data_IF_414929959143
#
_entry.id   IF_414929959143
#
_cell.length_a   1.000
_cell.length_b   1.000
_cell.length_c   1.000
_cell.angle_alpha   90.00
_cell.angle_beta   90.00
_cell.angle_gamma   90.00
#
_symmetry.space_group_name_H-M   'P 1'
#
loop_
_entity.id
_entity.type
_entity.pdbx_description
1 polymer ?
#
# COMPACT_ATOMS: atom_id res chain seq x y z
N UNK A 1 15.10 29.18 7.57
CA UNK A 1 14.58 28.57 7.47
C UNK A 1 14.54 26.78 7.71
N UNK A 2 14.20 25.78 8.49
CA UNK A 2 14.39 24.62 8.53
C UNK A 2 13.21 23.87 7.12
N UNK A 3 14.01 22.90 6.39
CA UNK A 3 13.62 22.24 5.12
C UNK A 3 12.18 21.55 5.23
N UNK A 4 11.27 21.51 5.05
CA UNK A 4 10.03 20.73 5.56
C UNK A 4 10.12 19.16 5.62
N UNK A 5 9.52 18.62 6.24
CA UNK A 5 10.65 16.93 6.84
C UNK A 5 9.02 16.19 6.06
N UNK A 6 9.27 15.50 5.71
CA UNK A 6 8.63 14.00 4.51
C UNK A 6 7.96 12.81 6.01
N UNK A 7 6.77 12.88 5.78
CA UNK A 7 6.11 11.87 6.27
C UNK A 7 5.22 10.64 5.81
N UNK A 8 5.87 9.59 5.78
CA UNK A 8 5.27 8.47 4.91
C UNK A 8 4.55 7.78 5.96
N UNK A 9 3.34 7.86 5.64
CA UNK A 9 1.99 7.47 6.56
C UNK A 9 1.33 6.42 5.97
N UNK A 10 1.14 5.17 6.34
CA UNK A 10 0.47 3.88 5.96
C UNK A 10 -0.24 3.26 7.01
N UNK A 11 -1.38 2.07 6.70
CA UNK A 11 -1.65 1.21 7.71
C UNK A 11 -0.67 -0.17 7.17
N UNK A 12 -0.59 -0.79 8.63
CA UNK A 12 -0.27 -2.01 8.40
C UNK A 12 -0.87 -3.06 8.84
N UNK A 13 -1.03 -4.09 7.90
CA UNK A 13 -1.75 -5.34 8.66
C UNK A 13 -0.81 -6.74 8.96
N UNK A 14 -0.14 -7.23 7.68
CA UNK A 14 1.07 -8.19 7.88
C UNK A 14 1.76 -8.66 6.76
N UNK A 15 1.42 -7.84 5.92
CA UNK A 15 2.63 -7.55 4.82
C UNK A 15 4.42 -7.47 5.33
N UNK A 16 5.04 -8.12 5.92
CA UNK A 16 6.39 -7.98 6.82
C UNK A 16 7.19 -7.85 5.88
N UNK A 17 7.34 -8.66 4.44
CA UNK A 17 8.47 -8.59 3.59
C UNK A 17 8.06 -7.39 2.59
N UNK A 18 6.77 -6.94 2.46
CA UNK A 18 6.32 -6.00 1.70
C UNK A 18 7.10 -4.31 2.41
N UNK A 19 6.81 -4.45 4.02
CA UNK A 19 7.00 -3.29 4.78
C UNK A 19 8.81 -3.15 4.24
N UNK A 20 9.65 -4.19 4.37
CA UNK A 20 10.63 -4.21 4.48
C UNK A 20 11.08 -3.30 2.83
N UNK A 21 10.68 -4.01 2.14
CA UNK A 21 10.56 -3.32 0.50
C UNK A 21 10.57 -1.48 0.43
N UNK A 22 9.32 -0.86 1.31
CA UNK A 22 8.91 0.08 1.27
C UNK A 22 9.91 0.89 1.97
N UNK A 23 10.57 0.80 3.47
CA UNK A 23 11.71 1.18 4.11
C UNK A 23 13.18 0.95 3.12
N UNK A 24 13.18 0.10 2.42
CA UNK A 24 14.55 -0.04 1.55
C UNK A 24 14.37 2.10 0.85
N UNK A 25 13.31 1.33 -0.10
CA UNK A 25 13.05 2.36 -1.15
C UNK A 25 13.22 3.95 -0.54
N UNK A 26 12.53 4.27 0.31
CA UNK A 26 11.80 5.33 0.97
C UNK A 26 12.86 5.98 1.78
N UNK A 27 13.55 4.95 2.51
CA UNK A 27 14.57 5.55 3.52
C UNK A 27 15.26 6.65 3.08
N UNK A 28 16.13 6.73 1.88
CA UNK A 28 16.73 8.40 1.41
C UNK A 28 15.38 9.63 1.31
N UNK A 29 14.49 9.59 1.27
CA UNK A 29 13.87 10.95 1.41
C UNK A 29 13.14 10.97 2.39
N UNK A 30 12.52 9.87 3.18
CA UNK A 30 11.59 10.36 4.02
C UNK A 30 12.39 10.81 5.16
N UNK A 31 11.66 11.43 6.21
CA UNK A 31 12.07 11.63 7.44
C UNK A 31 11.82 10.91 8.46
N UNK A 32 10.38 10.31 8.58
CA UNK A 32 9.62 9.65 9.34
C UNK A 32 8.24 8.46 8.24
N UNK A 33 8.86 7.43 9.30
CA UNK A 33 7.80 6.39 8.44
C UNK A 33 6.41 6.90 9.85
N UNK A 34 4.91 6.90 9.28
CA UNK A 34 4.21 6.76 10.49
C UNK A 34 2.97 5.52 9.79
N UNK A 35 3.27 4.25 11.23
CA UNK A 35 2.92 3.39 10.87
C UNK A 35 1.39 3.25 11.76
N UNK A 36 0.32 3.01 11.17
CA UNK A 36 -1.11 2.57 12.23
C UNK A 36 -1.20 1.10 12.26
N UNK A 37 -1.06 0.44 13.10
CA UNK A 37 -1.84 -1.26 13.07
C UNK A 37 -2.66 -1.68 14.07
N UNK A 38 -3.88 -1.70 13.49
CA UNK A 38 -4.75 -2.50 14.44
C UNK A 38 -4.88 -3.67 14.96
N UNK A 39 -5.78 -3.78 16.25
CA UNK A 39 -5.29 -5.37 16.78
C UNK A 39 -6.98 -5.77 16.41
N UNK A 40 -7.36 -5.54 15.46
CA UNK A 40 -8.63 -6.20 14.89
C UNK A 40 -8.34 -6.10 13.35
N UNK A 41 -8.66 -6.90 12.57
CA UNK A 41 -8.97 -6.75 11.40
C UNK A 41 -9.97 -5.80 10.68
N UNK A 42 -10.12 -6.02 9.64
CA UNK A 42 -11.47 -4.86 8.93
C UNK A 42 -12.73 -5.82 8.72
N UNK A 43 -12.37 -7.01 9.06
CA UNK A 43 -13.54 -8.22 9.26
C UNK A 43 -13.92 -8.40 10.99
N UNK A 44 -13.56 -7.32 11.70
CA UNK A 44 -13.36 -7.29 13.33
C UNK A 44 -12.83 -8.75 14.02
N UNK A 45 -12.46 -9.51 13.12
CA UNK A 45 -11.37 -10.68 14.11
C UNK A 45 -10.09 -10.00 14.88
N UNK A 46 -10.03 -10.33 15.97
CA UNK A 46 -8.91 -9.83 17.12
C UNK A 46 -7.69 -10.87 15.78
N UNK A 47 -6.77 -9.50 16.35
CA UNK A 47 -5.20 -9.94 15.88
C UNK A 47 -4.14 -9.36 16.44
N UNK A 48 -3.24 -10.01 16.65
CA UNK A 48 -1.79 -9.49 17.03
C UNK A 48 -0.83 -8.47 16.60
N UNK A 49 -0.08 -7.44 17.13
CA UNK A 49 0.41 -6.64 16.86
C UNK A 49 1.43 -7.25 16.37
N UNK A 50 1.77 -6.94 14.71
CA UNK A 50 2.42 -7.85 14.31
C UNK A 50 4.37 -6.80 13.20
N UNK A 51 3.88 -5.64 13.58
CA UNK A 51 5.13 -4.36 13.33
C UNK A 51 5.90 -4.93 15.12
N UNK A 52 4.93 -4.88 16.23
CA UNK A 52 6.03 -5.10 17.48
C UNK A 52 6.40 -6.29 17.33
N UNK A 53 6.05 -7.25 17.53
CA UNK A 53 6.59 -8.86 17.21
C UNK A 53 7.77 -8.69 16.41
N UNK A 54 8.00 -7.92 15.08
CA UNK A 54 8.88 -8.53 14.39
C UNK A 54 9.21 -7.01 14.30
N UNK A 55 9.27 -5.98 15.28
CA UNK A 55 10.51 -5.03 15.27
C UNK A 55 11.64 -5.00 14.76
N UNK A 56 12.37 -5.86 15.27
CA UNK A 56 13.83 -6.26 15.47
C UNK A 56 14.27 -6.45 13.84
N UNK A 57 13.39 -7.12 12.86
CA UNK A 57 13.76 -7.40 11.75
C UNK A 57 14.05 -6.07 10.99
N UNK A 58 13.52 -4.89 11.42
CA UNK A 58 13.60 -2.97 10.70
C UNK A 58 14.66 -2.67 12.10
N UNK A 59 15.22 -3.18 12.34
CA UNK A 59 16.32 -2.20 13.61
C UNK A 59 16.70 -1.27 12.46
N UNK A 60 17.18 -1.21 11.48
CA UNK A 60 18.34 0.48 11.04
C UNK A 60 16.79 1.10 10.63
N UNK A 61 15.82 1.29 10.71
CA UNK A 61 14.44 1.94 10.73
C UNK A 61 13.94 2.98 11.59
N UNK A 62 13.81 2.18 12.53
CA UNK A 62 13.28 2.04 14.13
C UNK A 62 13.29 3.90 14.63
N UNK A 63 14.48 4.04 14.28
CA UNK A 63 14.94 5.81 14.50
C UNK A 63 14.12 6.87 13.55
N UNK A 64 13.22 6.59 12.84
CA UNK A 64 12.55 7.32 11.95
C UNK A 64 11.35 6.50 11.82
N UNK A 65 11.06 5.73 12.52
CA UNK A 65 9.84 5.16 12.66
C UNK A 65 8.95 5.32 13.41
N UNK A 66 7.59 6.28 13.54
CA UNK A 66 7.02 5.71 14.41
C UNK A 66 5.67 5.13 14.68
N UNK A 67 5.17 4.53 15.66
CA UNK A 67 4.72 3.00 15.76
C UNK A 67 3.27 3.48 16.75
N UNK A 68 1.78 3.94 15.69
CA UNK A 68 1.07 4.09 16.21
C UNK A 68 0.09 2.28 16.42
N UNK A 69 -0.19 2.72 17.72
CA UNK A 69 -1.09 1.12 18.11
C UNK A 69 -2.42 1.53 18.24
N UNK A 70 -3.39 1.02 17.59
CA UNK A 70 -4.81 1.08 17.28
C UNK A 70 -4.94 0.23 18.07
N UNK A 71 -6.19 0.25 19.48
CA UNK A 71 -6.08 -1.18 20.35
C UNK A 71 -7.44 -0.87 20.63
N UNK A 72 -8.20 0.30 20.13
CA UNK A 72 -9.65 0.75 20.57
C UNK A 72 -10.30 0.88 19.66
N UNK A 73 -9.99 0.23 18.53
CA UNK A 73 -11.18 -0.24 17.06
C UNK A 73 -12.80 -0.52 17.46
N UNK A 74 -13.64 -0.10 16.60
CA UNK A 74 -14.49 0.13 16.29
C UNK A 74 -15.04 -1.27 16.62
N UNK A 75 -16.33 -1.95 17.11
CA UNK A 75 -16.94 -3.14 16.98
C UNK A 75 -17.11 -2.74 15.06
N UNK A 76 -17.00 -4.30 14.41
CA UNK A 76 -17.69 -4.73 13.49
C UNK A 76 -19.16 -4.03 13.27
N UNK A 77 -19.51 -3.78 11.87
CA UNK A 77 -20.74 -3.54 11.59
C UNK A 77 -20.59 -4.59 10.03
N UNK A 78 -21.71 -4.79 9.66
CA UNK A 78 -22.32 -4.97 8.04
C UNK A 78 -22.68 -3.79 7.39
N UNK A 79 -23.38 -2.83 8.17
CA UNK A 79 -23.89 -1.33 8.11
C UNK A 79 -22.67 -0.45 7.71
N UNK A 80 -21.64 -0.86 8.16
CA UNK A 80 -20.43 0.19 7.92
C UNK A 80 -18.83 -0.41 7.75
N UNK A 81 -18.87 -1.74 6.82
CA UNK A 81 -17.60 -2.53 6.51
C UNK A 81 -16.31 -1.86 6.64
N UNK A 82 -16.32 -0.56 6.52
CA UNK A 82 -14.78 -0.05 6.20
C UNK A 82 -14.73 0.67 7.41
N UNK A 83 -15.68 0.94 8.56
CA UNK A 83 -15.35 1.74 9.71
C UNK A 83 -13.94 1.13 10.42
N UNK A 84 -13.36 -0.11 10.93
CA UNK A 84 -12.38 -0.25 11.30
C UNK A 84 -11.09 0.17 10.05
N UNK A 85 -10.84 0.14 9.44
CA UNK A 85 -10.22 0.29 8.42
C UNK A 85 -10.11 2.12 8.47
N UNK A 86 -11.26 2.93 8.05
CA UNK A 86 -11.63 4.48 8.38
C UNK A 86 -10.50 4.59 9.72
N UNK A 87 -11.26 3.93 10.79
CA UNK A 87 -10.46 4.58 12.38
C UNK A 87 -9.80 3.96 12.18
N UNK A 88 -8.42 2.85 11.67
CA UNK A 88 -7.15 2.68 11.51
C UNK A 88 -6.40 4.11 11.23
N UNK A 89 -6.63 4.10 9.85
CA UNK A 89 -6.11 5.46 8.89
C UNK A 89 -6.10 6.77 9.54
N UNK A 90 -7.29 6.92 10.28
CA UNK A 90 -7.26 8.13 10.80
C UNK A 90 -6.58 8.07 12.56
N UNK A 91 -6.67 7.32 12.49
CA UNK A 91 -5.47 7.10 14.07
C UNK A 91 -3.80 7.28 13.52
N UNK A 92 -3.72 7.34 12.03
CA UNK A 92 -2.18 8.17 11.67
C UNK A 92 -2.13 9.67 12.57
N UNK A 93 -3.60 10.26 12.33
CA UNK A 93 -2.85 11.78 13.26
C UNK A 93 -2.29 11.48 14.62
N UNK A 94 -2.60 10.64 15.54
CA UNK A 94 -1.68 10.28 16.66
C UNK A 94 -0.42 10.28 16.47
N UNK A 95 0.58 10.01 15.23
CA UNK A 95 1.46 9.97 14.94
C UNK A 95 2.05 11.25 14.63
N UNK A 96 1.13 12.12 14.07
CA UNK A 96 1.80 13.34 13.26
C UNK A 96 2.02 14.78 13.75
N UNK A 97 0.92 14.30 15.35
CA UNK A 97 -0.03 15.27 16.03
C UNK A 97 1.92 15.55 17.07
N UNK A 98 2.03 16.72 17.34
CA UNK A 98 3.27 17.06 18.37
C UNK A 98 4.44 16.78 17.30
N UNK A 99 4.51 16.21 16.15
CA UNK A 99 5.63 16.17 15.52
C UNK A 99 6.03 16.96 14.19
N UNK A 100 4.91 16.83 12.92
CA UNK A 100 4.55 17.48 12.14
C UNK A 100 4.14 18.70 12.42
N UNK A 101 4.62 19.66 11.42
CA UNK A 101 3.87 21.26 11.29
C UNK A 101 3.42 21.81 10.13
N UNK A 102 3.20 22.87 10.45
CA UNK A 102 1.94 23.45 9.06
C UNK A 102 3.39 23.78 8.14
N UNK A 103 3.11 23.13 6.69
CA UNK A 103 3.87 22.80 5.33
C UNK A 103 4.97 21.77 5.83
N UNK A 104 4.79 20.59 6.41
CA UNK A 104 5.67 19.22 6.17
C UNK A 104 4.91 18.47 5.63
N UNK A 105 5.41 17.64 4.56
CA UNK A 105 4.66 16.76 3.47
C UNK A 105 4.38 15.39 4.27
N UNK A 106 3.10 15.16 3.93
CA UNK A 106 2.90 13.96 3.92
C UNK A 106 2.35 13.13 2.79
N UNK A 107 2.70 11.73 2.70
CA UNK A 107 2.76 11.07 1.33
C UNK A 107 1.65 10.37 2.18
N UNK A 108 0.73 9.87 1.75
CA UNK A 108 -0.78 8.70 2.29
C UNK A 108 -1.07 7.97 1.48
N UNK A 109 -0.60 6.49 1.47
CA UNK A 109 -1.22 5.40 0.98
C UNK A 109 -1.30 4.42 1.47
N UNK A 110 -2.17 2.86 0.75
CA UNK A 110 -1.72 1.86 1.72
C UNK A 110 -0.40 1.18 1.31
N UNK A 111 -0.39 0.34 2.50
CA UNK A 111 1.25 0.12 2.47
C UNK A 111 1.93 -0.82 1.23
N UNK A 112 1.23 -1.37 0.69
CA UNK A 112 1.54 -2.26 -1.14
C UNK A 112 1.98 -1.11 -1.76
N UNK A 113 1.47 -0.10 -1.61
CA UNK A 113 1.68 1.44 -3.22
C UNK A 113 2.37 2.27 -2.77
N UNK A 114 3.97 1.93 -3.10
CA UNK A 114 4.93 2.50 -2.73
C UNK A 114 5.34 3.45 -3.96
N UNK A 115 5.10 5.10 -3.75
CA UNK A 115 5.68 5.72 -4.96
C UNK A 115 7.13 5.82 -5.34
N UNK A 116 7.14 6.21 -6.75
CA UNK A 116 8.96 6.30 -6.83
C UNK A 116 9.18 7.41 -6.30
N UNK A 117 10.88 7.29 -5.67
CA UNK A 117 11.97 8.46 -5.47
C UNK A 117 11.89 9.40 -6.80
N UNK A 118 11.56 9.48 -8.07
CA UNK A 118 11.69 10.69 -8.80
C UNK A 118 10.44 11.22 -8.66
N UNK A 119 9.30 10.96 -8.69
CA UNK A 119 8.07 11.04 -8.25
C UNK A 119 7.82 11.83 -7.11
N UNK A 120 8.19 11.49 -6.33
CA UNK A 120 8.26 12.25 -4.78
C UNK A 120 8.55 13.55 -5.31
N UNK A 121 10.21 13.44 -5.73
CA UNK A 121 11.16 14.52 -6.22
C UNK A 121 10.18 16.11 -6.85
N UNK A 122 9.73 15.24 -7.72
CA UNK A 122 9.17 16.14 -8.89
C UNK A 122 8.07 16.84 -8.73
N UNK A 123 7.25 15.93 -7.35
CA UNK A 123 5.91 16.98 -6.54
C UNK A 123 5.51 17.48 -5.29
N UNK A 124 7.11 16.78 -4.61
CA UNK A 124 6.92 17.68 -3.18
C UNK A 124 6.65 18.88 -2.53
N UNK A 125 7.07 20.04 -3.54
CA UNK A 125 6.78 21.54 -3.32
C UNK A 125 5.80 21.67 -3.85
N UNK A 126 4.80 20.60 -4.34
CA UNK A 126 3.30 21.43 -4.64
C UNK A 126 2.62 21.73 -4.36
N UNK A 127 1.74 22.92 -3.87
CA UNK A 127 0.65 23.08 -2.76
C UNK A 127 -0.58 22.72 -2.99
N UNK A 128 -0.84 21.99 -3.80
CA UNK A 128 -2.03 21.34 -4.00
C UNK A 128 -1.90 19.72 -3.89
N UNK A 129 -3.18 19.29 -3.17
CA UNK A 129 -3.04 17.70 -3.36
C UNK A 129 -2.18 17.25 -4.52
N UNK A 130 -1.61 16.01 -4.54
CA UNK A 130 -1.05 15.63 -5.80
C UNK A 130 -1.39 14.19 -5.66
N UNK A 131 -2.28 13.43 -6.31
CA UNK A 131 -2.14 11.92 -6.52
C UNK A 131 -1.38 11.31 -8.04
N UNK A 132 -0.13 10.28 -7.22
CA UNK A 132 0.52 9.85 -7.65
C UNK A 132 -0.09 8.17 -7.81
N UNK A 133 -0.12 8.42 -9.30
CA UNK A 133 -1.22 7.19 -9.65
C UNK A 133 0.19 6.07 -9.70
N UNK A 134 0.32 4.91 -9.18
CA UNK A 134 0.84 3.65 -9.43
C UNK A 134 0.22 2.34 -10.15
N UNK A 135 1.24 1.99 -11.03
CA UNK A 135 1.34 0.81 -11.94
C UNK A 135 1.27 -0.35 -10.52
N UNK A 136 0.26 -0.98 -11.26
CA UNK A 136 -0.85 -1.91 -10.30
C UNK A 136 0.13 -3.44 -10.84
N UNK A 137 0.52 -4.58 -9.99
CA UNK A 137 1.08 -5.60 -9.88
C UNK A 137 0.39 -6.64 -9.25
N UNK A 138 0.44 -7.54 -9.38
CA UNK A 138 -0.59 -9.02 -8.50
C UNK A 138 0.93 -9.91 -8.28
N UNK A 139 0.56 -10.37 -7.54
CA UNK A 139 1.14 -11.65 -6.42
C UNK A 139 2.49 -12.05 -6.99
N UNK A 140 3.15 -11.41 -7.55
CA UNK A 140 4.77 -11.18 -8.37
C UNK A 140 5.23 -9.59 -8.64
N UNK A 141 6.07 -9.48 -8.42
CA UNK A 141 6.82 -7.87 -8.36
C UNK A 141 6.43 -8.00 -9.93
N UNK A 142 7.08 -8.78 -11.01
CA UNK A 142 6.85 -8.89 -12.47
C UNK A 142 5.79 -9.27 -13.25
N UNK A 143 4.74 -9.35 -12.31
CA UNK A 143 3.20 -9.55 -12.63
C UNK A 143 2.49 -8.62 -13.01
N UNK A 144 2.38 -7.81 -14.15
CA UNK A 144 1.82 -6.11 -14.39
C UNK A 144 0.81 -6.76 -15.01
N UNK A 145 -0.88 -5.68 -14.16
CA UNK A 145 -2.07 -5.40 -14.96
C UNK A 145 -1.52 -4.35 -15.78
N UNK A 146 -2.93 -4.40 -16.76
CA UNK A 146 -2.65 -3.28 -18.17
C UNK A 146 -3.13 -2.27 -17.69
N UNK A 147 -3.58 -1.76 -16.65
CA UNK A 147 -4.12 -0.21 -16.11
C UNK A 147 -3.75 -0.34 -14.62
N UNK A 148 -3.19 1.05 -14.76
CA UNK A 148 -3.04 1.38 -13.00
C UNK A 148 -3.85 1.54 -12.05
N UNK A 149 -3.93 1.71 -10.96
CA UNK A 149 -4.45 1.28 -9.82
C UNK A 149 -4.42 1.76 -8.25
N UNK A 150 -4.65 2.49 -7.65
CA UNK A 150 -3.65 2.86 -6.12
C UNK A 150 -2.71 4.01 -6.78
N UNK A 151 -2.23 4.13 -5.32
CA UNK A 151 -1.17 5.28 -5.27
C UNK A 151 -1.50 6.31 -3.70
N UNK A 152 -0.30 7.23 -4.33
CA UNK A 152 0.17 7.86 -3.04
C UNK A 152 -0.58 9.06 -3.20
N UNK A 153 -1.14 9.94 -2.22
CA UNK A 153 -1.02 11.22 -2.25
C UNK A 153 -0.15 12.20 -1.36
N UNK A 154 0.28 13.21 -1.96
CA UNK A 154 1.01 14.19 -1.10
C UNK A 154 0.34 15.02 -0.72
N UNK A 155 0.42 15.91 0.64
CA UNK A 155 -0.33 16.80 0.36
C UNK A 155 0.39 17.38 1.94
N UNK A 156 -0.08 18.82 1.82
CA UNK A 156 0.86 19.65 3.44
C UNK A 156 0.00 19.11 4.40
N UNK A 157 1.11 19.04 5.74
CA UNK A 157 0.74 18.82 7.27
C UNK A 157 -0.68 20.38 7.39
N UNK A 158 -1.71 19.84 8.09
CA UNK A 158 -2.25 21.21 8.01
C UNK A 158 -3.44 21.52 6.80
N UNK A 159 -3.01 21.09 6.16
CA UNK A 159 -3.99 21.00 4.61
C UNK A 159 -5.59 20.25 4.72
N UNK A 160 -5.59 19.04 5.52
CA UNK A 160 -6.82 17.86 5.78
C UNK A 160 -6.86 17.87 7.85
N UNK A 161 -8.04 17.58 7.87
CA UNK A 161 -8.17 17.11 9.23
C UNK A 161 -8.05 15.63 9.74
N UNK A 162 -8.44 14.59 8.70
CA UNK A 162 -8.60 13.42 8.55
C UNK A 162 -7.43 12.83 7.65
N UNK A 163 -6.70 11.90 8.08
CA UNK A 163 -5.67 10.77 6.97
C UNK A 163 -6.95 10.68 5.58
N UNK A 164 -7.84 10.07 6.19
CA UNK A 164 -9.10 9.01 5.26
C UNK A 164 -9.67 10.18 4.61
N UNK A 165 -9.43 11.58 4.76
CA UNK A 165 -9.81 12.37 3.03
C UNK A 165 -9.05 12.74 2.34
N UNK A 166 -7.53 12.38 2.36
CA UNK A 166 -6.47 11.78 1.14
C UNK A 166 -6.91 10.53 0.80
N UNK A 167 -7.42 9.77 1.25
CA UNK A 167 -8.01 8.47 0.58
C UNK A 167 -8.89 8.43 -0.46
N UNK A 168 -10.12 9.20 0.32
CA UNK A 168 -10.81 9.86 -0.48
C UNK A 168 -10.75 10.33 -2.13
N UNK A 169 -9.62 11.48 -1.73
CA UNK A 169 -9.40 12.01 -2.61
C UNK A 169 -8.67 11.40 -3.95
N UNK A 170 -7.58 9.96 -3.64
CA UNK A 170 -7.02 9.43 -4.35
C UNK A 170 -8.12 8.23 -5.34
N UNK A 171 -9.13 7.60 -4.28
CA UNK A 171 -9.92 6.60 -4.78
C UNK A 171 -11.19 7.83 -6.16
N UNK A 172 -10.92 8.66 -5.86
CA UNK A 172 -12.04 9.41 -6.53
C UNK A 172 -11.35 9.72 -8.13
N UNK A 173 -10.24 9.59 -7.99
CA UNK A 173 -9.23 10.20 -9.40
C UNK A 173 -8.09 8.91 -9.90
N UNK A 174 -8.74 7.39 -9.22
CA UNK A 174 -7.44 6.13 -9.75
C UNK A 174 -8.38 6.16 -11.25
N UNK A 175 -9.44 6.65 -12.10
CA UNK A 175 -9.39 6.74 -13.17
C UNK A 175 -9.60 7.64 -14.44
N UNK A 176 -8.68 9.29 -13.25
CA UNK A 176 -8.91 10.39 -14.08
C UNK A 176 -7.55 10.48 -15.24
N UNK A 177 -7.71 10.94 -16.21
CA UNK A 177 -6.81 10.55 -17.54
C UNK A 177 -5.76 12.45 -16.60
N UNK A 178 -4.47 12.41 -16.90
CA UNK A 178 -3.62 13.30 -16.60
C UNK A 178 -3.80 14.14 -17.10
N UNK A 179 -4.35 14.04 -18.54
CA UNK A 179 -4.50 15.81 -19.52
C UNK A 179 -5.68 16.43 -18.78
N UNK A 180 -6.71 15.90 -18.16
CA UNK A 180 -7.72 16.23 -18.05
C UNK A 180 -7.41 17.00 -16.60
N UNK A 181 -6.62 16.20 -15.43
CA UNK A 181 -6.40 16.21 -14.00
C UNK A 181 -5.28 16.31 -13.65
N UNK A 182 -4.44 17.86 -13.85
CA UNK A 182 -3.37 18.09 -13.78
C UNK A 182 -2.83 18.01 -12.26
N UNK A 183 -3.50 17.40 -10.93
CA UNK A 183 -3.25 16.58 -9.98
C UNK A 183 -2.83 15.17 -10.24
N UNK A 184 -3.19 15.03 -10.93
CA UNK A 184 -3.16 13.19 -11.47
C UNK A 184 -1.62 13.35 -12.24
N UNK A 185 -0.44 11.97 -11.72
CA UNK A 185 0.77 11.74 -12.34
C UNK A 185 0.59 9.94 -12.66
N UNK A 186 0.54 9.90 -13.63
CA UNK A 186 0.14 8.53 -13.75
C UNK A 186 2.13 7.84 -13.61
N UNK A 187 2.35 6.37 -13.40
CA UNK A 187 3.09 5.71 -13.35
C UNK A 187 4.76 6.03 -12.58
N UNK A 188 4.29 6.32 -11.45
CA UNK A 188 4.42 7.30 -10.45
C UNK A 188 4.99 6.22 -8.88
N UNK A 189 5.09 5.18 -9.21
CA UNK A 189 5.43 4.22 -8.25
C UNK A 189 4.61 2.82 -8.65
N UNK A 190 4.57 1.95 -7.80
CA UNK A 190 4.45 0.52 -7.74
C UNK A 190 3.25 -0.02 -6.59
N UNK A 191 1.99 -0.36 -7.34
CA UNK A 191 1.06 -0.90 -6.18
C UNK A 191 1.61 -2.52 -6.58
N UNK A 192 1.97 -3.30 -5.39
CA UNK A 192 1.92 -4.67 -5.13
C UNK A 192 0.81 -5.44 -4.31
N UNK A 193 -0.15 -5.24 -4.88
CA UNK A 193 -1.23 -5.96 -5.13
C UNK A 193 -1.45 -8.03 -4.69
N UNK A 194 -1.79 -8.13 -3.37
CA UNK A 194 -1.66 -9.78 -3.23
C UNK A 194 -0.01 -9.98 -3.36
N UNK A 195 0.88 -9.55 -3.27
CA UNK A 195 2.53 -9.67 -3.55
C UNK A 195 2.57 -11.18 -2.27
N UNK A 196 2.66 -12.28 -2.24
CA UNK A 196 2.34 -13.05 -1.69
C UNK A 196 3.53 -14.23 -2.66
N UNK A 197 3.76 -14.12 -3.64
CA UNK A 197 4.50 -15.40 -4.51
C UNK A 197 3.35 -16.43 -4.89
N UNK A 198 3.74 -17.35 -4.92
CA UNK A 198 3.00 -18.86 -4.90
C UNK A 198 2.61 -19.28 -3.72
N UNK A 199 2.08 -17.95 -3.07
CA UNK A 199 1.26 -19.07 -1.03
C UNK A 199 -0.17 -18.71 -1.15
N UNK A 200 -1.09 -19.46 -1.77
CA UNK A 200 -2.31 -19.25 -1.84
C UNK A 200 -2.79 -19.03 -0.39
N UNK A 201 -2.23 -19.55 0.49
CA UNK A 201 -3.02 -19.16 2.18
C UNK A 201 -2.68 -17.85 2.30
N UNK A 202 -1.82 -17.52 2.18
CA UNK A 202 -1.60 -15.93 2.95
C UNK A 202 -2.49 -14.75 1.85
N UNK A 203 -2.82 -15.17 0.42
CA UNK A 203 -3.94 -14.42 0.08
C UNK A 203 -5.38 -14.81 0.37
N UNK A 204 -5.64 -16.30 0.52
CA UNK A 204 -7.25 -16.49 1.35
C UNK A 204 -6.64 -15.86 2.59
N UNK A 205 -5.98 -15.50 3.63
CA UNK A 205 -5.95 -15.10 4.71
C UNK A 205 -6.38 -13.21 4.87
N UNK A 206 -5.51 -12.97 3.46
CA UNK A 206 -5.91 -11.63 3.11
C UNK A 206 -7.38 -10.89 2.81
N UNK A 207 -7.94 -11.72 2.24
CA UNK A 207 -9.39 -12.38 1.22
C UNK A 207 -10.04 -11.97 2.65
N UNK A 208 -10.33 -13.23 3.85
CA UNK A 208 -10.84 -13.01 4.67
C UNK A 208 -10.81 -11.82 5.94
N UNK A 209 -9.84 -11.57 5.80
CA UNK A 209 -9.48 -10.50 6.99
C UNK A 209 -9.34 -8.72 6.56
N UNK A 210 -10.04 -8.95 5.28
CA UNK A 210 -10.17 -7.24 4.32
C UNK A 210 -11.94 -7.40 4.43
N UNK A 211 -12.11 -6.21 4.45
CA UNK A 211 -13.79 -6.13 3.81
C UNK A 211 -13.87 -6.23 2.41
N UNK A 212 -13.77 -7.39 1.89
CA UNK A 212 -14.25 -7.86 0.83
C UNK A 212 -16.23 -8.41 0.90
N UNK A 213 -16.66 -8.02 -0.03
CA UNK A 213 -17.88 -8.29 -0.01
C UNK A 213 -17.81 -9.85 0.22
N UNK A 214 -19.06 -10.52 0.80
CA UNK A 214 -19.09 -12.22 0.54
C UNK A 214 -18.84 -12.75 -1.26
N UNK A 215 -19.52 -11.91 -1.35
CA UNK A 215 -19.71 -12.51 -3.31
C UNK A 215 -18.50 -12.66 -3.56
N UNK A 216 -17.91 -11.50 -3.83
CA UNK A 216 -16.24 -11.23 -4.15
C UNK A 216 -15.24 -12.96 -3.41
N UNK A 217 -15.57 -12.91 -1.74
CA UNK A 217 -15.00 -13.61 -1.24
C UNK A 217 -15.33 -15.38 -1.47
N UNK A 218 -16.29 -15.83 -2.25
CA UNK A 218 -16.97 -16.96 -2.82
C UNK A 218 -16.79 -17.25 -3.86
N UNK A 219 -16.25 -16.16 -4.88
CA UNK A 219 -15.63 -16.09 -6.04
C UNK A 219 -14.09 -16.42 -5.89
N UNK A 220 -13.34 -16.53 -4.97
CA UNK A 220 -11.76 -16.49 -5.07
C UNK A 220 -11.41 -18.34 -4.82
N UNK A 221 -12.88 -19.29 -4.59
CA UNK A 221 -12.67 -20.61 -4.27
C UNK A 221 -12.52 -20.61 -3.49
N UNK A 222 -11.23 -22.05 -3.61
CA UNK A 222 -10.42 -23.01 -2.77
C UNK A 222 -9.23 -22.66 -2.65
N UNK A 223 -8.23 -23.42 -1.52
CA UNK A 223 -6.68 -23.00 -1.98
C UNK A 223 -5.84 -23.14 -3.58
N UNK A 224 -7.00 -24.31 -4.12
CA UNK A 224 -6.45 -25.13 -5.48
C UNK A 224 -6.81 -23.82 -6.31
N UNK A 225 -8.01 -23.40 -6.38
CA UNK A 225 -8.23 -22.24 -7.10
C UNK A 225 -7.52 -21.35 -7.07
N UNK A 226 -6.91 -20.77 -6.42
CA UNK A 226 -6.56 -19.87 -5.83
C UNK A 226 -5.05 -19.93 -6.39
N UNK A 227 -4.39 -21.00 -6.28
CA UNK A 227 -3.14 -21.70 -7.04
C UNK A 227 -3.50 -21.17 -8.44
N UNK A 228 -3.98 -21.72 -9.17
CA UNK A 228 -4.14 -21.91 -10.66
C UNK A 228 -4.72 -20.48 -11.12
N UNK A 229 -5.39 -19.69 -10.64
CA UNK A 229 -5.14 -18.28 -10.91
C UNK A 229 -4.10 -17.66 -10.76
N UNK A 230 -3.43 -17.60 -9.65
CA UNK A 230 -2.17 -16.89 -9.24
C UNK A 230 -0.95 -17.80 -10.53
N UNK A 231 -0.99 -19.12 -10.78
CA UNK A 231 -0.52 -19.77 -11.90
C UNK A 231 -0.48 -19.51 -13.30
N UNK A 232 -2.07 -18.75 -13.19
CA UNK A 232 -2.58 -18.60 -15.00
C UNK A 232 -2.74 -17.02 -14.96
N UNK A 233 -1.87 -16.51 -13.57
CA UNK A 233 -1.96 -14.75 -14.34
C UNK A 233 -3.55 -14.32 -13.91
N UNK A 234 -4.09 -14.60 -13.37
CA UNK A 234 -5.92 -14.41 -13.34
C UNK A 234 -5.67 -13.62 -12.59
N UNK A 235 -7.58 -12.81 -12.68
CA UNK A 235 -7.43 -11.91 -11.55
C UNK A 235 -8.81 -12.82 -10.51
N UNK A 236 -7.98 -12.53 -9.42
CA UNK A 236 -8.31 -13.35 -8.00
C UNK A 236 -9.85 -13.47 -7.86
N UNK A 237 -10.85 -12.41 -8.22
CA UNK A 237 -12.47 -12.40 -8.18
C UNK A 237 -12.98 -12.74 -9.31
N UNK A 238 -12.17 -13.16 -10.35
CA UNK A 238 -12.87 -13.50 -11.87
C UNK A 238 -13.28 -12.49 -12.67
N UNK A 239 -12.59 -11.23 -12.14
CA UNK A 239 -13.59 -10.07 -13.20
C UNK A 239 -12.85 -9.59 -14.52
N UNK A 240 -13.74 -10.01 -15.58
CA UNK A 240 -13.33 -10.22 -16.78
C UNK A 240 -12.90 -8.81 -17.32
N UNK A 241 -12.66 -7.51 -16.94
CA UNK A 241 -11.95 -6.27 -17.48
C UNK A 241 -10.98 -5.89 -17.80
N UNK A 242 -10.55 -5.77 -19.19
CA UNK A 242 -9.36 -5.60 -19.65
C UNK A 242 -8.57 -5.26 -19.33
N UNK A 243 -8.80 -4.16 -17.98
CA UNK A 243 -7.50 -3.63 -17.47
C UNK A 243 -7.03 -4.21 -15.95
N UNK A 244 -7.62 -5.39 -15.78
CA UNK A 244 -7.04 -6.23 -14.90
C UNK A 244 -6.10 -7.45 -15.64
N UNK A 245 -6.21 -7.71 -16.80
CA UNK A 245 -5.20 -8.20 -17.22
C UNK A 245 -4.09 -8.33 -16.94
N UNK A 246 -3.74 -9.64 -16.46
CA UNK A 246 -1.88 -9.79 -16.39
C UNK A 246 -1.12 -10.38 -17.37
N UNK A 247 0.38 -9.72 -17.10
CA UNK A 247 1.48 -9.83 -17.82
C UNK A 247 2.49 -10.08 -17.36
N UNK A 248 3.39 -11.26 -17.67
CA UNK A 248 4.82 -11.43 -16.97
C UNK A 248 5.18 -9.97 -17.79
N UNK A 249 6.23 -8.67 -17.34
CA UNK A 249 7.23 -7.88 -17.93
C UNK A 249 8.27 -7.60 -17.36
N UNK A 250 9.07 -7.79 -17.78
CA UNK A 250 10.77 -6.90 -17.60
C UNK A 250 10.81 -5.74 -16.42
N UNK A 251 10.89 -6.12 -15.48
CA UNK A 251 11.09 -4.66 -14.80
C UNK A 251 12.47 -3.99 -14.78
N UNK A 252 13.18 -4.45 -15.17
CA UNK A 252 14.50 -3.95 -15.24
C UNK A 252 14.90 -2.60 -15.23
N UNK A 253 13.87 -1.75 -16.00
CA UNK A 253 13.99 -0.25 -16.33
C UNK A 253 12.61 0.48 -15.30
N UNK A 254 11.59 -0.24 -14.63
CA UNK A 254 10.37 0.34 -13.92
C UNK A 254 10.31 0.12 -12.55
N UNK A 255 12.04 -0.95 -11.95
CA UNK A 255 11.06 -1.36 -10.63
C UNK A 255 11.64 -0.25 -9.48
N UNK A 256 11.26 0.18 -8.28
CA UNK A 256 12.18 0.24 -6.91
C UNK A 256 13.94 -0.08 -7.40
N UNK A 257 14.49 0.95 -6.90
CA UNK A 257 15.97 0.79 -7.14
C UNK A 257 16.30 -0.05 -5.83
N UNK A 258 15.50 -0.29 -4.79
CA UNK A 258 15.88 -1.43 -3.55
C UNK A 258 15.39 -2.78 -4.16
N UNK A 259 14.35 -3.04 -5.56
CA UNK A 259 14.05 -4.11 -5.50
C UNK A 259 15.28 -5.59 -6.34
N UNK A 260 16.49 -5.14 -6.43
CA UNK A 260 17.57 -5.97 -6.58
C UNK A 260 18.12 -6.81 -4.91
N UNK A 261 18.10 -5.61 -3.89
CA UNK A 261 17.94 -6.28 -2.74
C UNK A 261 17.04 -7.39 -2.13
N UNK A 262 15.96 -6.34 -2.78
CA UNK A 262 14.60 -7.01 -1.92
C UNK A 262 14.77 -8.64 -2.28
N UNK A 263 14.90 -9.33 -3.78
CA UNK A 263 14.98 -10.54 -4.92
C UNK A 263 15.91 -11.19 -4.28
N UNK A 264 17.05 -10.86 -3.57
CA UNK A 264 17.97 -10.98 -3.17
C UNK A 264 17.37 -12.25 -1.59
N UNK A 265 17.00 -11.42 -1.19
CA UNK A 265 16.30 -12.17 0.07
C UNK A 265 15.20 -12.83 -0.24
N UNK A 266 13.98 -12.20 -1.01
CA UNK A 266 13.14 -12.88 -1.31
C UNK A 266 12.66 -13.45 -2.72
N UNK A 267 13.63 -13.84 -3.13
CA UNK A 267 13.19 -14.69 -4.63
C UNK A 267 12.34 -15.30 -5.18
N UNK A 268 11.17 -15.89 -3.98
CA UNK A 268 10.11 -16.19 -4.49
C UNK A 268 8.75 -15.01 -4.92
N UNK A 269 9.23 -13.69 -4.99
CA UNK A 269 8.10 -12.77 -4.95
C UNK A 269 8.57 -12.25 -6.73
N UNK A 270 9.60 -13.40 -7.33
CA UNK A 270 9.62 -12.93 -8.81
C UNK A 270 9.14 -13.93 -9.14
N UNK A 271 8.19 -13.92 -10.26
CA UNK A 271 7.82 -14.94 -11.37
C UNK A 271 9.06 -15.35 -12.41
N UNK A 272 9.12 -16.36 -12.28
CA UNK A 272 10.20 -17.38 -13.48
C UNK A 272 9.60 -18.12 -14.17
N UNK A 273 9.24 -18.06 -15.58
CA UNK A 273 8.72 -18.62 -16.72
C UNK A 273 9.76 -20.76 -15.99
N UNK A 274 8.63 -21.64 -15.60
CA UNK A 274 9.03 -22.44 -15.69
C UNK A 274 9.44 -23.22 -16.89
N UNK A 275 10.79 -23.34 -17.34
CA UNK A 275 11.34 -24.00 -18.67
C UNK A 275 11.02 -25.34 -19.08
#
# INVERSE_FOLDING_TARGET
>A
MQNPKIFDCFCFFNELELLELRFMELNEIVDYFVIAEANKTHTGHPKDFLFEKNKDRYRRYLDKTIYVKVADCPDYSPEEISAIEHFQRNALMGGLKGRAKVGDKILLSDLDEIPSLEAIKANIDRPEWVFLQHALYYYYVNCQAAKSCGGTVIADYGSFEKPQQLRVFAKRRYNYSPEKHKEVYPDSGWHYSYLVGNDPKRIRYKVENLFESKDLIDKVGSLEDIAEKVKGHKDLFGRTVWRLEQKIVDISQTKPKSMDEFLKKYPQFFYKNEA
#
